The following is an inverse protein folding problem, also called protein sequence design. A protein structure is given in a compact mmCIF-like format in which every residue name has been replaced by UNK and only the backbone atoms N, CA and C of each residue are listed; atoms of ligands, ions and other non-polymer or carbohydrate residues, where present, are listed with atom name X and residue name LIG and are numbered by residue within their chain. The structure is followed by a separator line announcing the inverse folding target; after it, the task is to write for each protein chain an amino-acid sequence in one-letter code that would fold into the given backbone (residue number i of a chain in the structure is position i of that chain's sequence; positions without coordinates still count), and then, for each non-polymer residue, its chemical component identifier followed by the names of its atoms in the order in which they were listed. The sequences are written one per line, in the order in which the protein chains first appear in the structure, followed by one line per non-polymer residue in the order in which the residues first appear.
data_IF_165121205972
#
_entry.id   IF_165121205972
#
_cell.length_a   1.000
_cell.length_b   1.000
_cell.length_c   1.000
_cell.angle_alpha   90.00
_cell.angle_beta   90.00
_cell.angle_gamma   90.00
#
_symmetry.space_group_name_H-M   'P 1'
#
loop_
_entity.id
_entity.type
_entity.pdbx_description
1 polymer ?
#
# COMPACT_ATOMS: atom_id res chain seq x y z
N UNK A 1 -12.46 -52.27 10.10
CA UNK A 1 -11.69 -52.16 8.74
C UNK A 1 -11.96 -51.05 8.19
N UNK A 2 -12.05 -50.02 8.76
CA UNK A 2 -12.03 -48.66 8.69
C UNK A 2 -11.31 -48.14 8.02
N UNK A 3 -11.14 -47.52 7.06
CA UNK A 3 -10.66 -46.16 5.89
C UNK A 3 -10.39 -45.15 6.33
N UNK A 4 -9.64 -45.12 6.71
CA UNK A 4 -9.00 -42.86 7.22
C UNK A 4 -8.38 -42.89 5.69
N UNK A 5 -8.88 -42.11 4.76
CA UNK A 5 -8.42 -41.12 4.13
C UNK A 5 -8.09 -40.02 4.56
N UNK A 6 -7.19 -39.51 5.05
CA UNK A 6 -7.23 -38.19 5.18
C UNK A 6 -6.38 -37.45 3.77
N UNK A 7 -7.33 -37.00 3.37
CA UNK A 7 -6.57 -36.11 2.26
C UNK A 7 -5.94 -34.74 2.94
N UNK A 8 -4.64 -34.94 2.83
CA UNK A 8 -4.19 -33.24 3.20
C UNK A 8 -4.21 -32.62 1.93
N UNK A 9 -5.55 -31.94 1.89
CA UNK A 9 -5.28 -30.67 0.76
C UNK A 9 -4.65 -29.96 0.83
N UNK A 10 -2.90 -29.86 0.97
CA UNK A 10 -2.23 -28.70 0.86
C UNK A 10 -1.92 -28.15 -0.19
N UNK A 11 -3.18 -27.04 -0.92
CA UNK A 11 -3.53 -26.37 -1.89
C UNK A 11 -2.87 -24.88 -1.25
N UNK A 12 -1.28 -25.48 -1.47
CA UNK A 12 -0.52 -23.85 -1.43
C UNK A 12 -1.06 -22.80 -2.86
N UNK A 13 -1.96 -21.51 -2.59
CA UNK A 13 -2.63 -20.89 -3.17
C UNK A 13 -1.91 -20.36 -4.16
N UNK A 14 -2.32 -21.27 -5.47
CA UNK A 14 -1.85 -20.91 -7.28
C UNK A 14 -2.25 -19.63 -7.28
N UNK A 15 -2.59 -19.33 -6.76
CA UNK A 15 -3.05 -17.22 -6.65
C UNK A 15 -1.68 -16.43 -6.37
N UNK A 16 -0.65 -16.77 -5.61
CA UNK A 16 0.55 -16.23 -5.80
C UNK A 16 1.51 -16.16 -6.88
N UNK A 17 1.36 -17.11 -7.85
CA UNK A 17 2.56 -17.04 -9.22
C UNK A 17 1.62 -16.81 -10.43
N UNK A 18 2.32 -15.44 -10.52
CA UNK A 18 1.52 -14.67 -11.79
C UNK A 18 2.41 -15.31 -13.37
N UNK A 19 1.26 -15.54 -14.61
CA UNK A 19 1.68 -15.82 -15.77
C UNK A 19 2.47 -14.06 -16.17
N UNK A 20 3.17 -14.40 -17.68
CA UNK A 20 3.50 -13.25 -18.32
C UNK A 20 2.42 -12.18 -18.27
N UNK A 21 0.96 -12.95 -19.38
CA UNK A 21 0.15 -12.23 -19.07
C UNK A 21 -0.72 -11.63 -18.16
N UNK A 22 -0.59 -12.35 -16.76
CA UNK A 22 -1.38 -11.62 -15.63
C UNK A 22 -0.35 -10.46 -15.28
N UNK A 23 1.05 -10.85 -15.05
CA UNK A 23 1.80 -9.66 -14.19
C UNK A 23 1.60 -8.24 -15.65
N UNK A 24 1.82 -8.76 -16.87
CA UNK A 24 1.36 -7.41 -18.00
C UNK A 24 0.02 -6.64 -17.77
N UNK A 25 -1.00 -7.57 -16.95
CA UNK A 25 -2.30 -7.26 -17.15
C UNK A 25 -2.03 -6.39 -15.60
N UNK A 26 -1.59 -6.98 -14.73
CA UNK A 26 -1.75 -6.10 -13.32
C UNK A 26 -0.47 -5.04 -13.65
N UNK A 27 0.02 -5.03 -13.92
CA UNK A 27 1.41 -3.78 -14.42
C UNK A 27 0.61 -2.38 -15.21
N UNK A 28 -0.51 -3.64 -15.73
CA UNK A 28 -0.93 -2.68 -17.24
C UNK A 28 0.09 -1.87 -18.32
N UNK A 29 0.58 -2.99 -18.68
CA UNK A 29 1.81 -3.04 -19.42
C UNK A 29 1.92 -4.28 -20.46
N UNK A 30 2.57 -4.06 -21.93
CA UNK A 30 2.58 -5.07 -22.74
C UNK A 30 3.25 -6.16 -21.88
N UNK A 31 3.14 -7.50 -22.70
CA UNK A 31 3.69 -8.82 -22.20
C UNK A 31 5.38 -8.49 -23.05
N UNK A 32 5.45 -7.90 -24.26
CA UNK A 32 6.88 -7.07 -24.62
C UNK A 32 7.37 -6.64 -23.66
N UNK A 33 7.13 -5.17 -22.71
CA UNK A 33 7.63 -4.67 -21.84
C UNK A 33 7.92 -5.58 -20.54
N UNK A 34 7.29 -6.35 -20.47
CA UNK A 34 7.64 -7.42 -19.07
C UNK A 34 9.24 -8.01 -19.22
N UNK A 35 8.84 -8.86 -20.72
CA UNK A 35 10.20 -9.61 -21.14
C UNK A 35 11.37 -8.89 -21.12
N UNK A 36 11.21 -7.82 -21.52
CA UNK A 36 12.78 -6.33 -21.58
C UNK A 36 12.98 -6.43 -19.86
N UNK A 37 12.00 -6.09 -19.44
CA UNK A 37 12.05 -5.82 -17.90
C UNK A 37 13.02 -6.99 -17.11
N UNK A 38 12.55 -8.24 -17.72
CA UNK A 38 12.93 -9.53 -16.98
C UNK A 38 14.14 -10.07 -17.64
N UNK A 39 14.50 -9.80 -18.55
CA UNK A 39 15.59 -9.70 -19.50
C UNK A 39 16.88 -8.58 -19.06
N UNK A 40 16.36 -7.80 -18.13
CA UNK A 40 17.66 -7.04 -17.66
C UNK A 40 17.85 -7.23 -16.90
N UNK A 41 16.85 -8.27 -15.66
CA UNK A 41 16.55 -8.12 -14.42
C UNK A 41 16.22 -7.29 -13.72
N UNK A 42 15.34 -6.01 -14.32
CA UNK A 42 14.77 -4.79 -13.56
C UNK A 42 13.31 -5.57 -12.89
N UNK A 43 13.09 -6.60 -12.95
CA UNK A 43 11.25 -6.94 -12.46
C UNK A 43 11.60 -8.48 -12.03
N UNK A 44 11.53 -8.46 -10.63
CA UNK A 44 11.79 -10.38 -10.01
C UNK A 44 11.10 -11.04 -10.41
N UNK A 45 11.45 -12.44 -11.48
CA UNK A 45 11.12 -13.15 -11.98
C UNK A 45 12.04 -14.63 -12.07
N UNK A 46 11.35 -15.58 -12.40
CA UNK A 46 11.84 -17.32 -12.44
C UNK A 46 11.55 -17.50 -13.59
N UNK A 47 12.17 -18.85 -14.58
CA UNK A 47 11.92 -19.61 -15.35
C UNK A 47 11.64 -21.21 -14.86
N UNK A 48 10.36 -21.41 -15.53
CA UNK A 48 9.88 -22.58 -14.77
C UNK A 48 9.61 -23.23 -15.74
N UNK A 49 10.09 -24.41 -16.48
CA UNK A 49 9.78 -24.93 -17.93
C UNK A 49 9.66 -24.11 -19.15
N UNK A 50 11.18 -23.22 -19.20
CA UNK A 50 11.23 -22.35 -20.09
C UNK A 50 9.54 -21.05 -20.15
N UNK A 51 8.82 -21.36 -19.13
CA UNK A 51 8.01 -20.04 -19.04
C UNK A 51 8.20 -19.31 -17.65
N UNK A 52 8.07 -17.76 -18.24
CA UNK A 52 7.92 -17.07 -16.89
C UNK A 52 7.41 -16.90 -16.04
N UNK A 53 7.37 -17.00 -14.36
CA UNK A 53 6.78 -17.02 -13.80
C UNK A 53 6.88 -16.15 -12.41
N UNK A 54 6.16 -15.37 -11.93
CA UNK A 54 6.20 -14.01 -11.36
C UNK A 54 5.82 -14.28 -9.66
N UNK A 55 6.32 -14.21 -8.57
CA UNK A 55 5.38 -14.38 -7.72
C UNK A 55 5.27 -12.98 -6.54
N UNK A 56 3.33 -12.98 -6.91
CA UNK A 56 2.61 -11.71 -6.95
C UNK A 56 3.62 -11.12 -5.44
N UNK A 57 3.83 -11.51 -4.65
CA UNK A 57 4.65 -10.77 -3.22
C UNK A 57 5.86 -10.18 -3.49
N UNK A 58 6.30 -10.82 -4.68
CA UNK A 58 8.03 -10.65 -4.72
C UNK A 58 7.69 -9.15 -5.66
N UNK A 59 6.37 -8.93 -6.66
CA UNK A 59 6.32 -8.16 -7.62
C UNK A 59 5.88 -6.77 -6.84
N UNK A 60 4.69 -7.16 -5.97
CA UNK A 60 3.87 -5.89 -4.74
C UNK A 60 5.48 -5.56 -3.98
N UNK A 61 6.15 -5.97 -3.28
CA UNK A 61 7.60 -5.48 -2.82
C UNK A 61 8.05 -4.69 -3.73
N UNK A 62 8.64 -5.35 -4.97
CA UNK A 62 9.35 -4.47 -5.65
C UNK A 62 8.79 -3.20 -6.40
N UNK A 63 7.46 -3.39 -6.44
CA UNK A 63 7.01 -2.44 -6.64
C UNK A 63 7.17 -0.66 -5.86
N UNK A 64 6.66 -1.60 -4.48
CA UNK A 64 6.84 -0.71 -3.57
C UNK A 64 8.27 0.04 -3.44
N UNK A 65 9.42 -1.28 -3.48
CA UNK A 65 10.87 -0.42 -3.32
C UNK A 65 10.74 0.42 -4.89
N UNK A 66 10.72 -0.10 -5.66
CA UNK A 66 10.84 0.88 -7.16
C UNK A 66 10.18 2.37 -7.78
N UNK A 67 8.77 2.16 -6.47
CA UNK A 67 8.30 3.72 -5.90
C UNK A 67 9.02 4.61 -5.57
N UNK A 68 9.89 3.95 -4.55
CA UNK A 68 10.60 4.47 -3.59
C UNK A 68 11.78 5.33 -4.40
N UNK A 69 12.42 4.11 -5.20
CA UNK A 69 13.93 4.64 -6.14
C UNK A 69 13.53 5.58 -7.24
N UNK A 70 12.14 5.53 -7.55
CA UNK A 70 11.52 6.14 -8.79
C UNK A 70 12.11 7.53 -8.58
N UNK A 71 12.54 8.58 -9.59
CA UNK A 71 11.83 10.04 -10.09
C UNK A 71 10.83 10.35 -9.94
N UNK A 72 10.76 11.36 -9.25
CA UNK A 72 9.73 12.71 -8.88
C UNK A 72 8.13 12.17 -10.54
N UNK A 73 9.19 12.49 -11.78
CA UNK A 73 9.04 12.11 -13.13
C UNK A 73 8.02 10.84 -13.27
N UNK A 74 8.40 9.63 -13.04
CA UNK A 74 8.19 8.41 -12.88
C UNK A 74 7.20 8.08 -12.03
N UNK A 75 7.02 8.46 -11.15
CA UNK A 75 5.90 8.82 -10.27
C UNK A 75 4.82 9.80 -10.99
N UNK A 76 5.00 10.50 -11.46
CA UNK A 76 3.61 11.69 -11.93
C UNK A 76 3.09 10.46 -13.21
N UNK A 77 3.71 10.02 -13.70
CA UNK A 77 3.44 9.25 -15.22
C UNK A 77 2.35 8.56 -14.67
N UNK A 78 2.75 7.18 -13.70
CA UNK A 78 1.80 6.39 -12.75
C UNK A 78 0.17 6.97 -12.61
N UNK A 79 0.55 8.45 -11.71
CA UNK A 79 -0.59 9.39 -11.65
C UNK A 79 -1.24 9.62 -12.93
N UNK A 80 -0.77 10.05 -14.15
CA UNK A 80 -1.59 10.73 -15.33
C UNK A 80 -1.98 9.49 -16.43
N UNK A 81 -1.58 7.87 -16.05
CA UNK A 81 -2.10 6.94 -17.21
C UNK A 81 -3.49 6.45 -16.47
N UNK A 82 -4.07 6.95 -15.62
CA UNK A 82 -5.44 6.97 -15.25
C UNK A 82 -6.42 7.39 -14.96
N UNK A 83 -7.88 7.41 -15.24
CA UNK A 83 -9.00 8.48 -15.00
C UNK A 83 -8.64 9.33 -13.78
N UNK A 84 -9.05 10.60 -13.73
CA UNK A 84 -9.08 11.49 -12.94
C UNK A 84 -9.41 11.15 -11.73
N UNK A 85 -8.15 10.79 -10.82
CA UNK A 85 -8.52 10.51 -9.72
C UNK A 85 -8.67 11.36 -8.58
N UNK A 86 -9.61 11.12 -7.40
CA UNK A 86 -9.89 12.00 -6.13
C UNK A 86 -8.76 12.69 -5.31
N UNK A 87 -8.89 13.56 -5.32
CA UNK A 87 -7.24 14.68 -4.05
C UNK A 87 -7.52 13.72 -2.84
N UNK A 88 -6.01 13.39 -2.86
CA UNK A 88 -5.35 12.94 -1.24
C UNK A 88 -6.54 13.74 -0.02
N UNK A 89 -6.69 14.87 -0.50
CA UNK A 89 -7.31 15.84 0.57
C UNK A 89 -8.95 14.97 0.88
N UNK A 90 -9.27 14.83 -0.24
CA UNK A 90 -10.51 14.29 -0.17
C UNK A 90 -10.99 13.18 0.15
N UNK A 91 -9.33 11.77 0.10
CA UNK A 91 -9.48 10.85 0.91
C UNK A 91 -9.42 10.59 1.96
N UNK A 92 -8.85 11.66 2.88
CA UNK A 92 -8.25 11.78 4.42
C UNK A 92 -9.39 12.58 4.59
N UNK A 93 -10.09 12.36 5.45
CA UNK A 93 -10.74 13.18 6.07
C UNK A 93 -10.60 13.22 7.69
N UNK A 94 -11.39 14.30 8.27
CA UNK A 94 -10.81 15.08 9.85
C UNK A 94 -11.11 13.75 10.62
N UNK A 95 -12.25 12.82 10.33
CA UNK A 95 -12.90 11.78 10.89
C UNK A 95 -11.54 10.10 10.64
N UNK A 96 -11.00 10.20 9.92
CA UNK A 96 -10.04 9.45 9.40
C UNK A 96 -8.72 9.76 9.66
N UNK A 97 -8.14 10.83 10.56
CA UNK A 97 -7.68 10.65 11.14
C UNK A 97 -6.44 10.61 12.90
N UNK A 98 -5.78 9.78 12.94
CA UNK A 98 -5.55 9.65 14.60
C UNK A 98 -4.58 10.06 14.56
N UNK A 99 -4.53 10.64 15.89
CA UNK A 99 -3.72 12.08 16.07
C UNK A 99 -2.53 11.69 16.63
N UNK A 100 -2.84 10.28 17.88
CA UNK A 100 -1.86 9.47 18.36
C UNK A 100 -1.72 8.00 18.62
N UNK A 101 -1.26 7.21 17.67
CA UNK A 101 -1.43 6.31 17.81
C UNK A 101 -1.19 5.62 19.10
N UNK A 102 -1.71 4.38 19.83
CA UNK A 102 -1.19 3.96 21.21
C UNK A 102 0.11 2.57 20.49
N UNK A 103 1.15 2.34 21.43
CA UNK A 103 1.87 1.73 21.44
C UNK A 103 2.07 0.71 20.66
N UNK A 104 2.08 -0.42 20.59
CA UNK A 104 1.55 -1.59 20.13
C UNK A 104 2.15 -2.96 18.86
N UNK A 105 2.30 -4.23 18.86
CA UNK A 105 2.62 -4.82 18.11
C UNK A 105 1.95 -4.61 16.61
N UNK A 106 1.94 -5.05 15.31
CA UNK A 106 1.64 -4.87 14.50
C UNK A 106 0.14 -4.95 13.66
N UNK A 107 -0.35 -6.06 14.34
CA UNK A 107 -1.87 -6.40 14.32
C UNK A 107 -2.56 -5.05 15.29
N UNK A 108 -1.91 -5.08 16.39
CA UNK A 108 -2.73 -3.90 17.22
C UNK A 108 -2.51 -2.33 16.76
N UNK A 109 -1.66 -1.99 15.77
CA UNK A 109 -1.56 -0.91 14.82
C UNK A 109 -2.40 -0.85 13.63
N UNK A 110 -2.70 -1.96 13.25
CA UNK A 110 -3.50 -2.53 11.89
C UNK A 110 -5.03 -2.28 12.25
N UNK A 111 -5.34 -2.73 13.99
CA UNK A 111 -6.84 -2.84 14.51
C UNK A 111 -7.04 -1.23 14.91
N UNK A 112 -6.20 -0.60 15.09
CA UNK A 112 -6.26 1.06 15.41
C UNK A 112 -6.37 1.48 14.13
N UNK A 113 -5.89 1.63 13.22
CA UNK A 113 -6.24 2.15 11.55
C UNK A 113 -7.15 1.85 10.74
N UNK A 114 -7.82 0.64 11.32
CA UNK A 114 -8.99 0.35 10.36
C UNK A 114 -10.47 0.94 11.07
N UNK A 115 -9.98 1.45 12.64
CA UNK A 115 -10.86 1.55 13.53
C UNK A 115 -12.11 3.06 12.92
N UNK A 116 -11.26 3.78 12.15
CA UNK A 116 -12.15 5.39 11.68
C UNK A 116 -13.02 4.30 10.08
N UNK A 117 -12.65 3.83 9.61
CA UNK A 117 -13.64 2.42 8.88
C UNK A 117 -14.78 1.88 9.67
N UNK A 118 -14.30 1.34 10.63
CA UNK A 118 -15.63 0.69 11.22
C UNK A 118 -16.27 1.70 10.98
N UNK A 119 -16.10 3.19 12.48
CA UNK A 119 -16.76 3.84 12.89
C UNK A 119 -17.89 4.89 11.61
N UNK A 120 -17.36 4.50 10.40
CA UNK A 120 -17.87 5.24 9.07
C UNK A 120 -18.46 4.31 8.31
N UNK A 121 -18.62 2.77 8.70
CA UNK A 121 -19.60 1.79 8.00
C UNK A 121 -18.96 1.42 6.82
N UNK A 122 -17.27 1.74 6.42
CA UNK A 122 -17.06 1.46 5.64
C UNK A 122 -16.43 -0.20 5.26
N UNK A 123 -16.71 -0.64 5.58
CA UNK A 123 -16.13 -2.22 5.64
C UNK A 123 -17.06 -2.96 5.60
N UNK A 124 -17.22 -3.90 4.72
CA UNK A 124 -18.45 -5.38 4.81
C UNK A 124 -18.12 -5.96 6.26
N UNK A 125 -16.79 -6.16 6.13
CA UNK A 125 -16.27 -7.08 7.17
C UNK A 125 -15.08 -6.80 7.70
N UNK A 126 -15.07 -5.98 8.69
CA UNK A 126 -14.41 -5.54 9.62
C UNK A 126 -12.75 -6.77 9.57
N UNK A 127 -13.20 -8.09 10.38
CA UNK A 127 -12.65 -8.90 10.89
C UNK A 127 -11.87 -9.71 10.05
N UNK A 128 -12.47 -9.29 8.46
CA UNK A 128 -11.73 -10.37 7.52
C UNK A 128 -10.63 -8.91 6.88
N UNK A 129 -10.99 -8.29 6.68
CA UNK A 129 -10.32 -6.77 6.31
C UNK A 129 -9.16 -6.42 6.69
N UNK A 130 -9.39 -6.74 8.43
CA UNK A 130 -8.02 -6.74 9.46
C UNK A 130 -7.28 -8.07 8.74
N UNK A 131 -7.58 -9.08 9.02
CA UNK A 131 -6.87 -10.26 8.41
C UNK A 131 -5.85 -10.11 7.20
N UNK A 132 -6.74 -9.63 5.96
CA UNK A 132 -6.24 -9.25 4.82
C UNK A 132 -4.88 -8.59 4.83
N UNK A 133 -4.98 -7.35 6.28
CA UNK A 133 -3.77 -6.32 6.26
C UNK A 133 -2.74 -7.05 7.11
N UNK A 134 -3.05 -8.04 7.89
CA UNK A 134 -1.87 -8.52 8.98
C UNK A 134 -1.51 -9.38 7.79
N UNK A 135 -2.13 -10.47 7.11
CA UNK A 135 -1.49 -11.66 6.19
C UNK A 135 -0.54 -10.68 4.99
N UNK A 136 -0.75 -9.59 4.54
CA UNK A 136 -0.25 -8.58 4.01
C UNK A 136 0.88 -8.20 4.31
N UNK A 137 0.98 -7.54 5.73
CA UNK A 137 2.26 -7.42 6.61
C UNK A 137 3.47 -8.30 6.81
N UNK A 138 2.80 -9.86 6.97
CA UNK A 138 3.59 -10.90 7.38
C UNK A 138 4.56 -11.06 6.15
N UNK A 139 4.08 -10.99 4.90
CA UNK A 139 4.67 -11.10 3.64
C UNK A 139 5.98 -10.25 3.34
N UNK A 140 5.65 -9.43 4.27
CA UNK A 140 6.77 -8.15 4.14
C UNK A 140 6.66 -6.93 4.78
N UNK A 141 7.35 -6.02 5.87
CA UNK A 141 6.97 -5.00 6.23
C UNK A 141 6.69 -3.78 4.96
N UNK A 142 5.07 -2.99 5.25
CA UNK A 142 4.63 -1.83 4.34
C UNK A 142 5.34 -0.70 5.19
N UNK A 143 6.17 -0.96 6.15
CA UNK A 143 7.06 0.45 6.78
C UNK A 143 8.00 0.13 5.87
N UNK A 144 8.06 1.32 5.08
CA UNK A 144 9.08 1.75 3.37
C UNK A 144 10.28 2.69 4.25
N UNK A 145 10.65 3.04 5.56
CA UNK A 145 11.59 3.89 6.16
C UNK A 145 11.04 5.19 6.13
N UNK A 146 12.41 6.05 6.65
CA UNK A 146 12.45 7.31 7.18
C UNK A 146 11.32 7.66 8.18
N UNK A 147 10.59 6.32 8.72
CA UNK A 147 9.83 7.20 9.52
C UNK A 147 8.07 6.55 9.38
N UNK A 148 8.05 6.21 7.88
CA UNK A 148 6.78 6.06 7.39
C UNK A 148 6.20 4.59 6.78
N UNK A 149 5.43 4.19 7.52
CA UNK A 149 4.56 2.91 6.70
C UNK A 149 3.37 3.21 5.72
N UNK A 150 3.00 2.50 4.79
CA UNK A 150 2.14 2.27 4.00
C UNK A 150 1.20 1.10 3.59
N UNK A 151 0.72 0.62 4.81
CA UNK A 151 -0.13 -0.20 4.98
C UNK A 151 -1.60 -0.21 4.12
N UNK A 152 -1.94 -1.74 3.59
CA UNK A 152 -2.65 -1.67 2.57
C UNK A 152 -3.12 -3.20 1.99
N UNK A 153 -4.50 -3.48 2.14
CA UNK A 153 -4.20 -5.58 1.52
C UNK A 153 -3.66 -5.49 0.34
N UNK A 154 -3.15 -7.14 0.11
CA UNK A 154 -2.95 -7.19 -1.06
C UNK A 154 -3.75 -7.38 -2.27
N UNK A 155 -4.81 -7.88 -2.19
CA UNK A 155 -5.86 -7.79 -3.07
C UNK A 155 -6.91 -6.61 -2.76
N UNK A 156 -7.40 -5.87 -3.79
CA UNK A 156 -7.74 -4.58 -4.14
C UNK A 156 -9.63 -5.10 -4.16
N UNK A 157 -9.65 -5.92 -5.11
CA UNK A 157 -11.04 -6.85 -5.67
C UNK A 157 -11.28 -7.24 -4.58
N UNK A 158 -12.94 -7.34 -4.10
CA UNK A 158 -13.20 -8.19 -2.97
C UNK A 158 -12.78 -8.07 -1.70
N UNK A 159 -11.83 -7.15 -1.39
CA UNK A 159 -11.74 -6.57 0.04
C UNK A 159 -12.38 -5.99 0.92
N UNK A 160 -13.78 -6.32 0.54
CA UNK A 160 -15.02 -5.51 1.45
C UNK A 160 -14.83 -3.62 1.71
N UNK A 161 -13.59 -3.12 0.96
CA UNK A 161 -13.90 -1.75 1.28
C UNK A 161 -15.18 -0.98 0.32
N UNK A 162 -15.84 -0.31 0.81
CA UNK A 162 -16.85 0.61 0.22
C UNK A 162 -16.62 1.61 -0.95
N UNK A 163 -15.66 2.25 -0.19
CA UNK A 163 -15.37 3.67 -1.38
C UNK A 163 -13.73 3.67 -1.01
N UNK A 164 -13.06 4.28 -2.15
CA UNK A 164 -11.49 4.90 -2.04
C UNK A 164 -11.61 5.60 -0.95
N UNK A 165 -10.88 5.47 -0.04
CA UNK A 165 -10.25 6.26 1.14
C UNK A 165 -8.96 5.76 1.80
N UNK A 166 -8.24 7.02 2.36
CA UNK A 166 -7.48 6.63 3.32
C UNK A 166 -6.96 7.08 4.69
N UNK A 167 -6.81 6.33 5.48
CA UNK A 167 -6.52 6.71 7.01
C UNK A 167 -5.11 7.19 7.48
N UNK A 168 -4.71 8.38 8.31
CA UNK A 168 -4.19 9.11 8.53
C UNK A 168 -3.49 8.55 10.05
N UNK A 169 -2.60 7.87 10.46
CA UNK A 169 -1.95 7.49 11.58
C UNK A 169 -0.81 8.58 12.39
N UNK A 170 -0.48 8.98 12.93
CA UNK A 170 0.67 9.29 13.81
C UNK A 170 0.58 9.17 14.85
N UNK A 171 2.13 8.67 15.18
CA UNK A 171 2.75 8.67 16.63
C UNK A 171 3.40 9.09 16.77
N UNK A 172 3.34 10.05 18.33
CA UNK A 172 4.77 11.09 18.38
C UNK A 172 6.07 10.21 18.82
N UNK A 173 6.09 8.79 19.85
CA UNK A 173 7.09 8.31 20.11
C UNK A 173 7.76 7.40 19.03
N UNK A 174 7.18 7.13 17.98
CA UNK A 174 7.67 6.05 16.53
C UNK A 174 7.26 4.67 17.29
N UNK A 175 7.04 4.11 16.63
CA UNK A 175 6.59 2.81 16.80
C UNK A 175 7.63 1.54 16.08
N UNK A 176 7.66 0.29 16.91
CA UNK A 176 8.44 -0.75 15.56
C UNK A 176 7.65 -1.45 14.94
N UNK A 177 7.38 -1.10 13.82
CA UNK A 177 6.54 -1.95 12.08
C UNK A 177 7.39 -2.19 11.16
N UNK A 178 8.88 -2.90 12.25
CA UNK A 178 9.61 -3.89 11.31
C UNK A 178 10.18 -3.09 9.80
N UNK A 179 10.50 -1.24 9.85
CA UNK A 179 10.12 -1.06 8.89
C UNK A 179 11.82 -1.10 8.12
N UNK A 180 11.81 -1.54 6.77
CA UNK A 180 13.00 -1.34 5.79
C UNK A 180 14.72 -1.20 6.31
N UNK A 181 14.42 -0.01 6.75
CA UNK A 181 15.44 1.07 7.47
C UNK A 181 15.79 0.94 9.32
N UNK A 182 14.98 -0.08 9.58
CA UNK A 182 15.03 -0.51 11.11
C UNK A 182 14.84 0.37 12.13
N UNK A 183 14.41 1.74 11.34
CA UNK A 183 13.86 2.98 12.31
C UNK A 183 12.39 2.90 12.76
N UNK A 184 12.18 3.68 13.66
CA UNK A 184 10.91 3.84 13.94
C UNK A 184 9.95 4.06 13.01
N UNK A 185 8.39 3.55 13.07
CA UNK A 185 7.80 4.71 12.25
C UNK A 185 6.54 5.65 12.78
N UNK A 186 6.59 6.75 12.43
CA UNK A 186 5.89 7.80 12.99
C UNK A 186 4.57 8.58 12.43
N UNK A 187 4.67 8.08 10.90
CA UNK A 187 3.56 8.02 9.66
C UNK A 187 2.97 6.80 9.38
N UNK A 188 1.43 6.87 9.32
CA UNK A 188 1.50 5.36 8.83
C UNK A 188 0.11 5.98 8.12
N UNK A 189 -0.03 5.30 6.84
CA UNK A 189 -0.92 5.74 5.86
C UNK A 189 -1.69 4.21 5.25
N UNK A 190 -2.97 3.93 5.70
CA UNK A 190 -3.34 3.55 5.17
C UNK A 190 -4.02 3.56 3.98
N UNK A 191 -3.99 2.62 2.63
CA UNK A 191 -4.58 3.07 0.98
C UNK A 191 -5.42 1.72 1.38
N UNK A 192 -6.87 2.35 1.23
CA UNK A 192 -7.84 1.62 0.94
C UNK A 192 -8.41 1.93 -1.09
N UNK A 193 -8.58 1.04 -1.71
CA UNK A 193 -8.50 1.01 -2.89
C UNK A 193 -9.79 0.15 -3.42
N UNK A 194 -10.48 -0.05 -3.99
CA UNK A 194 -11.38 -1.36 -4.55
C UNK A 194 -10.44 -2.23 -5.79
N UNK A 195 -9.44 -1.33 -6.10
CA UNK A 195 -8.90 -1.86 -7.31
C UNK A 195 -7.12 -1.45 -7.63
N UNK A 196 -6.57 -2.59 -7.98
CA UNK A 196 -5.06 -2.34 -8.15
C UNK A 196 -4.49 -0.88 -8.85
N UNK A 197 -5.01 -0.48 -10.22
CA UNK A 197 -4.66 0.65 -10.55
C UNK A 197 -5.30 1.74 -9.46
N UNK A 198 -6.31 2.12 -9.38
CA UNK A 198 -6.72 3.23 -8.29
C UNK A 198 -5.51 2.99 -7.09
N UNK A 199 -5.22 1.80 -6.49
CA UNK A 199 -3.88 1.65 -5.29
C UNK A 199 -2.88 2.29 -5.46
N UNK A 200 -2.52 1.80 -7.00
CA UNK A 200 -0.47 1.65 -7.40
C UNK A 200 -0.80 3.84 -7.42
N UNK A 201 -1.92 4.63 -7.74
CA UNK A 201 -2.05 5.45 -8.28
C UNK A 201 -1.72 6.54 -6.62
N UNK A 202 -2.69 5.87 -5.84
CA UNK A 202 -2.66 6.64 -4.07
C UNK A 202 -1.37 6.52 -3.51
N UNK A 203 -0.89 5.32 -3.92
CA UNK A 203 0.84 5.00 -3.27
C UNK A 203 1.53 5.86 -4.09
N UNK A 204 1.72 5.82 -5.49
CA UNK A 204 2.46 7.42 -5.65
C UNK A 204 2.29 8.72 -5.34
N UNK A 205 0.88 8.85 -5.16
CA UNK A 205 0.46 10.40 -4.84
C UNK A 205 1.07 10.65 -3.20
N UNK A 206 1.26 9.59 -2.43
CA UNK A 206 1.40 9.33 -1.02
C UNK A 206 2.86 9.38 -0.83
N UNK A 207 3.91 8.69 -1.89
CA UNK A 207 5.40 9.00 -1.93
C UNK A 207 5.85 10.49 -2.54
N UNK A 208 4.81 10.92 -3.42
CA UNK A 208 5.47 11.86 -4.26
C UNK A 208 5.12 13.44 -2.87
N UNK A 209 3.63 13.43 -1.76
CA UNK A 209 3.57 13.86 -0.86
C UNK A 209 5.03 14.15 0.20
N UNK A 210 4.76 12.99 0.31
CA UNK A 210 5.89 12.42 1.59
C UNK A 210 7.56 12.65 1.24
N UNK A 211 7.62 12.67 -0.13
CA UNK A 211 9.06 13.44 -0.15
C UNK A 211 9.01 15.29 -0.67
N UNK A 212 8.15 15.53 -0.41
CA UNK A 212 8.54 17.18 -0.16
C UNK A 212 9.12 17.40 0.62
N UNK A 213 10.26 18.44 0.38
CA UNK A 213 11.21 19.05 1.28
C UNK A 213 10.34 19.16 2.49
N UNK A 214 10.60 18.88 4.25
CA UNK A 214 9.86 18.81 5.12
C UNK A 214 8.72 18.13 5.39
N UNK A 215 8.08 18.12 4.57
CA UNK A 215 7.13 17.25 4.72
C UNK A 215 6.74 16.17 5.95
N UNK A 216 7.75 14.86 6.07
CA UNK A 216 7.95 14.25 7.24
C UNK A 216 8.03 15.09 8.66
N UNK A 217 8.81 15.84 8.81
CA UNK A 217 8.84 16.92 9.71
C UNK A 217 7.74 17.80 10.12
N UNK A 218 7.11 18.30 8.96
CA UNK A 218 5.91 18.72 9.26
C UNK A 218 4.73 17.87 9.33
N UNK A 219 4.66 16.89 9.18
CA UNK A 219 3.57 15.98 9.86
C UNK A 219 4.12 15.30 10.75
N UNK A 220 4.92 15.34 11.29
CA UNK A 220 5.06 14.81 12.56
C UNK A 220 5.51 15.57 13.93
N UNK A 221 5.31 17.18 13.81
CA UNK A 221 5.04 18.38 14.47
C UNK A 221 3.98 18.63 14.50
N UNK A 222 2.58 18.25 13.55
CA UNK A 222 1.16 18.29 13.52
C UNK A 222 0.92 18.17 15.45
N UNK A 223 0.35 19.14 15.77
CA UNK A 223 -0.78 19.08 17.15
C UNK A 223 -2.15 18.34 16.88
N UNK A 224 -2.64 18.93 16.16
CA UNK A 224 -4.13 18.71 15.73
C UNK A 224 -4.79 18.71 14.37
N UNK A 225 -5.37 17.98 13.96
CA UNK A 225 -6.14 17.39 12.41
C UNK A 225 -5.78 18.52 11.41
N UNK A 226 -6.29 20.10 11.98
CA UNK A 226 -6.52 20.57 11.33
C UNK A 226 -5.15 21.66 10.28
N UNK A 227 -4.15 21.19 11.38
CA UNK A 227 -2.34 21.71 11.02
C UNK A 227 -2.42 20.46 9.65
N UNK A 228 -3.02 19.28 10.00
CA UNK A 228 -2.59 18.28 9.12
C UNK A 228 -3.36 18.52 7.92
N UNK A 229 -4.82 18.78 7.73
CA UNK A 229 -5.45 19.38 6.75
C UNK A 229 -4.94 19.84 5.74
N UNK A 230 -4.08 21.30 6.78
CA UNK A 230 -3.67 22.25 5.98
C UNK A 230 -2.34 21.45 5.14
N UNK A 231 -1.55 20.93 5.54
CA UNK A 231 -0.67 20.31 5.31
C UNK A 231 -1.31 19.16 3.95
N UNK A 232 -1.93 18.50 4.31
CA UNK A 232 -2.90 17.80 3.11
C UNK A 232 -3.17 18.96 2.12
N UNK A 233 -3.67 19.98 1.99
CA UNK A 233 -4.42 20.70 1.29
C UNK A 233 -3.05 21.73 0.31
N UNK A 234 -1.68 21.69 0.75
CA UNK A 234 -0.46 22.30 0.77
C UNK A 234 -0.05 21.49 -0.51
N UNK A 235 -0.03 20.07 0.23
CA UNK A 235 0.94 19.19 -0.77
C UNK A 235 -0.15 18.61 -1.98
N UNK A 236 -1.40 18.87 -1.70
CA UNK A 236 -2.12 18.42 -2.80
C UNK A 236 -2.26 19.70 -4.01
N UNK A 237 -1.65 21.37 -3.43
CA UNK A 237 -1.81 22.15 -4.44
C UNK A 237 -0.59 22.69 -5.35
N UNK A 238 0.76 21.87 -3.98
CA UNK A 238 1.93 21.29 -4.58
C UNK A 238 2.60 20.51 -6.09
N UNK A 239 1.41 19.48 -5.88
CA UNK A 239 1.40 18.10 -6.95
C UNK A 239 0.51 18.53 -8.01
N UNK A 240 -0.33 19.45 -7.55
CA UNK A 240 -1.18 19.88 -8.82
C UNK A 240 -0.76 20.63 -9.82
N UNK A 241 0.46 21.38 -9.51
CA UNK A 241 1.38 22.47 -10.12
C UNK A 241 2.25 21.82 -10.58
N UNK A 242 2.64 20.18 -10.61
CA UNK A 242 3.62 19.27 -11.81
C UNK A 242 2.72 18.61 -12.75
N UNK A 243 1.66 18.60 -12.62
CA UNK A 243 0.68 17.76 -13.84
C UNK A 243 -0.25 18.90 -14.43
#
# INVERSE_FOLDING_TARGET
MTDNNTTNSNTGDLSEILTLSEIAQYLKVSDKTILRMVGKGEIPGHKVSSQWRFQRTAIDQWLTAKMQDRSDDDLVGVIQTAPKITPIVKLVTSDRMLMNLAPGDKPAILKQLIQPLIDGELLDDPEKFLQLLIDREEMGSTGIGDGVAVPHVREQEGCGIRETCMVLGLSRDGIDFNSLDGEPTYIFMLLCAGNAVVHLQLLAKSMLMLRQPGALNDFRRCLDKSEVMDLLVKAHFDLSMRF
#
